data_IF_489139225889
#
_entry.id   IF_489139225889
#
_cell.length_a   1.000
_cell.length_b   1.000
_cell.length_c   1.000
_cell.angle_alpha   90.00
_cell.angle_beta   90.00
_cell.angle_gamma   90.00
#
_symmetry.space_group_name_H-M   'P 1'
#
loop_
_entity.id
_entity.type
_entity.pdbx_description
1 polymer ?
#
# COMPACT_ATOMS: atom_id res chain seq x y z
N UNK A 1 14.07 12.71 9.84
CA UNK A 1 13.97 11.35 9.43
C UNK A 1 15.00 10.87 9.25
N UNK A 2 15.03 9.61 9.29
CA UNK A 2 15.39 8.02 9.07
C UNK A 2 14.83 7.48 7.50
N UNK A 3 15.41 6.98 6.78
CA UNK A 3 15.10 6.59 5.42
C UNK A 3 14.28 4.76 6.54
N UNK A 4 13.47 4.59 5.41
CA UNK A 4 12.74 3.11 5.80
C UNK A 4 14.10 1.66 5.89
N UNK A 5 14.79 2.08 4.89
CA UNK A 5 15.42 1.08 4.93
C UNK A 5 16.65 1.33 6.24
N UNK A 6 16.93 2.59 6.90
CA UNK A 6 17.73 2.80 8.01
C UNK A 6 16.61 2.04 9.28
N UNK A 7 15.79 2.29 8.96
CA UNK A 7 14.16 1.58 9.73
C UNK A 7 14.70 0.03 9.87
N UNK A 8 14.80 -0.36 8.44
CA UNK A 8 14.90 -1.89 8.57
C UNK A 8 15.68 -2.34 9.36
N UNK A 9 16.68 -1.78 9.20
CA UNK A 9 18.21 -2.48 9.88
C UNK A 9 18.29 -1.96 11.34
N UNK A 10 17.28 -1.05 11.93
CA UNK A 10 17.64 -1.20 13.39
C UNK A 10 16.62 -1.28 13.91
N UNK A 11 15.52 -1.92 13.74
CA UNK A 11 14.66 -3.20 13.92
C UNK A 11 14.80 -4.60 14.03
N UNK A 12 13.93 -5.27 15.33
CA UNK A 12 14.49 -6.29 15.14
C UNK A 12 13.67 -7.32 14.03
N UNK A 13 14.77 -8.18 13.63
CA UNK A 13 14.64 -8.74 12.49
C UNK A 13 12.91 -9.41 12.67
N UNK A 14 13.22 -10.36 13.60
CA UNK A 14 12.17 -11.89 14.07
C UNK A 14 11.01 -10.98 14.43
N UNK A 15 10.69 -9.49 15.30
CA UNK A 15 10.38 -8.79 15.65
C UNK A 15 8.81 -8.14 13.69
N UNK A 16 10.10 -8.22 13.23
CA UNK A 16 9.28 -7.76 11.56
C UNK A 16 8.40 -8.91 11.41
N UNK A 17 9.47 -10.01 10.79
CA UNK A 17 8.74 -11.13 10.72
C UNK A 17 7.63 -11.48 11.13
N UNK A 18 7.34 -11.79 12.42
CA UNK A 18 6.24 -11.92 13.33
C UNK A 18 4.90 -11.47 13.13
N UNK A 19 5.58 -9.85 12.88
CA UNK A 19 3.97 -8.93 12.30
C UNK A 19 3.83 -8.99 10.98
N UNK A 20 4.73 -8.94 10.37
CA UNK A 20 4.37 -9.52 8.53
C UNK A 20 3.81 -10.57 8.64
N UNK A 21 3.63 -12.17 9.20
CA UNK A 21 2.71 -12.56 9.13
C UNK A 21 2.01 -12.80 9.95
N UNK A 22 1.62 -11.95 11.19
CA UNK A 22 0.41 -12.02 11.87
C UNK A 22 -0.43 -11.06 10.92
N UNK A 23 -0.20 -9.50 9.94
CA UNK A 23 -1.06 -9.09 8.92
C UNK A 23 -1.33 -9.91 7.84
N UNK A 24 -0.37 -10.38 7.70
CA UNK A 24 -0.40 -11.64 5.77
C UNK A 24 -0.24 -12.80 5.64
N UNK A 25 -1.51 -13.61 6.99
CA UNK A 25 -0.65 -15.35 7.30
C UNK A 25 -0.56 -15.86 5.94
N UNK A 26 0.48 -16.75 6.38
CA UNK A 26 0.48 -17.60 5.60
C UNK A 26 -0.38 -18.37 5.20
N UNK A 27 -0.92 -18.72 4.03
CA UNK A 27 -2.60 -19.29 3.21
C UNK A 27 -2.25 -20.65 2.85
N UNK A 28 -2.32 -21.26 4.12
CA UNK A 28 -2.10 -22.84 4.33
C UNK A 28 -3.21 -24.06 3.36
N UNK A 29 -4.06 -23.16 2.59
CA UNK A 29 -4.65 -24.00 1.50
C UNK A 29 -3.72 -24.06 0.08
N UNK A 30 -2.85 -23.23 0.33
CA UNK A 30 -1.47 -23.90 -0.68
C UNK A 30 -1.07 -24.94 -0.61
N UNK A 31 -0.53 -25.37 0.52
CA UNK A 31 -0.26 -26.71 0.82
C UNK A 31 -1.10 -27.95 0.68
N UNK A 32 -2.28 -27.56 0.10
CA UNK A 32 -3.24 -28.74 0.19
C UNK A 32 -2.83 -29.73 -1.61
N UNK A 33 -2.14 -29.03 -1.85
CA UNK A 33 -1.72 -29.77 -3.48
C UNK A 33 -0.20 -30.16 -3.41
N UNK A 34 0.35 -30.23 -1.93
CA UNK A 34 1.70 -30.43 -1.75
C UNK A 34 1.86 -31.67 -0.94
N UNK A 35 1.66 -33.10 -1.11
CA UNK A 35 2.00 -34.52 -0.58
C UNK A 35 3.20 -35.05 0.22
N UNK A 36 4.04 -34.05 0.00
CA UNK A 36 5.48 -34.19 -0.03
C UNK A 36 6.20 -33.44 1.20
N UNK A 37 5.84 -32.58 1.53
CA UNK A 37 5.78 -31.48 2.76
C UNK A 37 5.06 -31.67 3.78
N UNK A 38 5.97 -31.13 4.90
CA UNK A 38 5.09 -31.11 6.42
C UNK A 38 4.48 -29.78 6.54
N UNK A 39 3.58 -28.79 7.60
CA UNK A 39 3.28 -27.98 7.78
C UNK A 39 4.49 -27.34 8.22
N UNK A 40 5.71 -27.85 8.80
CA UNK A 40 6.50 -27.11 9.42
C UNK A 40 7.71 -26.88 8.26
N UNK A 41 7.86 -27.97 7.67
CA UNK A 41 8.59 -27.41 6.13
C UNK A 41 8.67 -26.50 5.54
N UNK A 42 7.08 -26.30 5.15
CA UNK A 42 6.44 -24.91 4.52
C UNK A 42 6.65 -23.75 5.26
N UNK A 43 6.48 -23.68 6.65
CA UNK A 43 6.61 -22.37 7.55
C UNK A 43 7.76 -21.52 7.35
N UNK A 44 9.22 -23.13 7.43
CA UNK A 44 10.16 -23.00 7.58
C UNK A 44 10.67 -22.35 6.39
N UNK A 45 10.61 -22.69 5.02
CA UNK A 45 10.70 -22.33 3.35
C UNK A 45 10.00 -21.01 3.42
N UNK A 46 8.77 -20.53 4.17
CA UNK A 46 8.59 -19.21 3.35
C UNK A 46 9.33 -18.25 4.24
N UNK A 47 9.44 -18.79 6.18
CA UNK A 47 9.84 -17.85 7.15
C UNK A 47 11.75 -17.60 6.38
N UNK A 48 12.40 -18.89 5.70
CA UNK A 48 13.65 -18.46 4.99
C UNK A 48 13.80 -17.30 3.90
N UNK A 49 12.71 -17.70 2.76
CA UNK A 49 12.27 -16.63 1.78
C UNK A 49 12.38 -14.85 2.19
N UNK A 50 11.57 -14.86 3.52
CA UNK A 50 11.40 -13.40 3.75
C UNK A 50 12.46 -12.95 4.70
N UNK A 51 13.40 -13.92 5.16
CA UNK A 51 14.20 -13.37 5.86
C UNK A 51 15.75 -13.16 4.59
N UNK A 52 15.65 -13.99 3.59
CA UNK A 52 16.40 -13.75 2.79
C UNK A 52 15.84 -12.27 1.82
N UNK A 53 14.81 -11.94 1.78
CA UNK A 53 13.91 -10.82 1.42
C UNK A 53 14.61 -9.51 1.87
N UNK A 54 14.39 -9.74 3.29
CA UNK A 54 14.69 -8.62 4.16
C UNK A 54 15.91 -8.49 4.62
N UNK A 55 16.71 -9.32 4.40
CA UNK A 55 18.56 -9.19 4.29
C UNK A 55 19.07 -8.42 3.27
N UNK A 56 18.40 -9.05 2.03
CA UNK A 56 19.06 -8.25 0.72
C UNK A 56 18.13 -6.75 0.50
N UNK A 57 17.25 -6.65 1.07
CA UNK A 57 16.75 -5.14 1.12
C UNK A 57 17.54 -4.30 1.84
N UNK A 58 18.14 -4.64 3.25
CA UNK A 58 18.88 -4.23 4.06
C UNK A 58 20.45 -3.77 3.64
N UNK A 59 20.88 -4.89 2.84
CA UNK A 59 22.21 -4.97 2.01
C UNK A 59 21.85 -3.67 0.93
N UNK A 60 20.82 -4.00 0.12
CA UNK A 60 20.73 -3.26 -1.28
C UNK A 60 21.13 -1.64 -1.27
N UNK A 61 21.79 -1.24 -2.49
CA UNK A 61 22.08 0.01 -2.40
C UNK A 61 21.14 1.09 -3.12
N UNK A 62 20.91 1.56 -1.99
CA UNK A 62 19.33 2.41 -2.34
C UNK A 62 19.95 3.70 -3.22
N UNK A 63 18.80 4.07 -4.06
CA UNK A 63 18.79 4.95 -4.75
C UNK A 63 18.11 6.27 -4.76
N UNK A 64 18.76 7.25 -4.49
CA UNK A 64 18.05 8.42 -4.22
C UNK A 64 17.61 9.43 -5.01
N UNK A 65 16.47 9.97 -5.30
CA UNK A 65 15.74 10.26 -6.46
C UNK A 65 15.16 11.88 -5.63
N UNK A 66 16.11 13.52 -5.60
CA UNK A 66 15.32 14.16 -5.10
C UNK A 66 14.10 14.76 -5.37
N UNK A 67 14.38 14.45 -6.50
CA UNK A 67 12.91 15.45 -7.22
C UNK A 67 11.55 14.70 -7.20
N UNK A 68 11.88 13.11 -6.55
CA UNK A 68 10.80 12.32 -5.70
C UNK A 68 11.10 11.68 -4.58
N UNK A 69 11.05 12.78 -3.23
CA UNK A 69 11.91 11.67 -2.57
C UNK A 69 10.41 11.87 -1.74
N UNK A 70 10.16 10.73 -1.55
CA UNK A 70 8.77 10.21 -0.48
C UNK A 70 9.39 10.04 0.35
N UNK A 71 7.77 10.26 1.46
CA UNK A 71 7.29 10.57 2.58
C UNK A 71 6.78 9.19 3.37
N UNK A 72 7.30 8.53 3.82
CA UNK A 72 5.89 7.36 4.59
C UNK A 72 5.48 8.24 5.80
N UNK A 73 4.50 7.93 6.68
CA UNK A 73 3.77 8.21 7.37
C UNK A 73 1.99 7.60 7.15
N UNK A 74 2.02 7.88 8.85
CA UNK A 74 0.67 7.34 9.52
C UNK A 74 -0.41 8.27 9.64
N UNK A 75 -2.07 8.08 9.53
CA UNK A 75 -2.85 8.51 9.39
C UNK A 75 -3.89 8.35 9.99
N UNK A 76 -5.16 8.40 10.64
CA UNK A 76 -5.91 7.46 10.90
C UNK A 76 -7.47 7.64 9.50
N UNK A 77 -7.90 6.70 9.43
CA UNK A 77 -8.32 6.61 8.25
C UNK A 77 -10.02 6.11 8.53
N UNK A 78 -10.76 6.50 7.55
CA UNK A 78 -12.51 5.36 7.73
C UNK A 78 -12.61 5.11 6.24
N UNK A 79 -12.12 3.54 5.99
CA UNK A 79 -12.23 2.86 4.89
C UNK A 79 -13.50 2.21 4.94
N UNK A 80 -14.18 1.60 3.72
CA UNK A 80 -15.10 0.00 4.19
C UNK A 80 -14.92 -0.64 4.79
N UNK A 81 -13.40 -1.17 4.79
CA UNK A 81 -12.67 -2.45 5.73
C UNK A 81 -12.24 -1.95 7.14
N UNK A 82 -11.97 -0.92 7.15
CA UNK A 82 -12.15 -0.30 8.39
C UNK A 82 -12.71 0.78 9.67
N UNK A 83 -13.22 0.77 10.77
CA UNK A 83 -13.80 1.72 11.26
C UNK A 83 -12.94 2.65 12.32
N UNK A 84 -12.59 3.74 12.49
CA UNK A 84 -11.34 4.87 12.44
C UNK A 84 -9.93 3.95 12.86
N UNK A 85 -9.67 3.16 12.15
CA UNK A 85 -8.12 2.32 11.61
C UNK A 85 -7.13 3.61 11.45
N UNK A 86 -5.93 3.08 11.19
CA UNK A 86 -4.75 3.58 10.77
C UNK A 86 -4.20 3.38 9.53
N UNK A 87 -3.98 3.97 8.66
CA UNK A 87 -3.25 3.77 7.35
C UNK A 87 -2.03 4.33 6.87
N UNK A 88 -1.39 3.70 6.20
CA UNK A 88 0.33 4.05 6.14
C UNK A 88 -0.11 4.90 4.46
N UNK A 89 0.15 6.02 4.51
CA UNK A 89 0.71 6.84 3.31
C UNK A 89 1.67 6.96 2.83
N UNK A 90 1.87 7.30 1.68
CA UNK A 90 3.30 8.02 1.07
C UNK A 90 2.83 9.40 0.53
N UNK A 91 3.55 10.42 0.23
CA UNK A 91 3.76 12.01 -0.12
C UNK A 91 4.76 11.75 -0.93
N UNK A 92 5.32 13.04 -1.92
CA UNK A 92 6.52 13.16 -2.14
C UNK A 92 6.99 14.66 -1.54
N UNK A 93 7.62 15.01 -0.93
CA UNK A 93 7.99 16.11 -0.34
C UNK A 93 8.17 17.18 -1.24
N UNK A 94 8.63 16.98 -2.07
CA UNK A 94 8.10 18.37 -3.12
C UNK A 94 7.22 19.04 -3.32
N UNK A 95 6.37 17.80 -3.28
CA UNK A 95 4.24 18.29 -3.70
C UNK A 95 3.95 19.00 -2.78
N UNK A 96 4.58 18.55 -1.40
CA UNK A 96 3.87 19.01 0.10
C UNK A 96 4.56 20.22 0.00
N UNK A 97 5.44 20.12 -0.17
CA UNK A 97 6.12 21.80 -0.03
C UNK A 97 5.64 22.53 -0.67
N UNK A 98 5.28 22.29 -1.89
CA UNK A 98 5.00 23.68 -3.27
C UNK A 98 3.23 23.59 -3.03
N UNK A 99 2.28 22.65 -2.31
CA UNK A 99 1.11 23.13 -2.00
C UNK A 99 0.68 23.63 -1.05
N UNK A 100 -0.25 25.00 -0.76
CA UNK A 100 -0.74 24.90 0.38
C UNK A 100 -2.03 24.72 0.77
N UNK A 101 -2.66 24.43 -0.03
CA UNK A 101 -3.76 22.80 0.11
C UNK A 101 -3.63 21.62 0.63
N UNK A 102 -3.42 21.31 1.56
CA UNK A 102 -2.83 20.04 1.88
C UNK A 102 -4.11 19.23 1.72
N UNK A 103 -5.51 19.28 1.98
CA UNK A 103 -6.50 18.36 1.96
C UNK A 103 -6.22 17.78 0.30
N UNK A 104 -5.77 18.62 -0.37
CA UNK A 104 -6.61 17.97 -2.19
C UNK A 104 -4.88 17.30 -2.72
N UNK A 105 -3.55 16.76 -1.74
CA UNK A 105 -2.75 16.15 -1.49
C UNK A 105 -3.09 14.67 -1.94
N UNK A 106 -2.82 13.86 -3.14
CA UNK A 106 -3.12 12.23 -3.21
C UNK A 106 -2.19 11.75 -2.47
N UNK A 107 -2.75 10.63 -1.73
CA UNK A 107 -1.50 9.77 -1.17
C UNK A 107 -1.05 8.50 -2.11
N UNK A 108 0.42 8.29 -2.43
CA UNK A 108 0.45 7.87 -3.60
C UNK A 108 0.87 6.13 -3.17
N UNK A 109 0.10 4.86 -3.88
CA UNK A 109 0.91 3.62 -3.71
C UNK A 109 2.20 3.62 -4.89
N UNK A 110 2.78 2.59 -3.91
CA UNK A 110 3.97 2.64 -4.76
C UNK A 110 4.60 0.83 -4.97
N UNK A 111 3.92 -0.13 -5.37
CA UNK A 111 4.00 -1.43 -5.81
C UNK A 111 4.37 -1.34 -7.38
N UNK A 112 4.60 -0.03 -7.89
CA UNK A 112 5.44 0.30 -9.46
C UNK A 112 6.77 0.64 -8.77
N UNK A 113 7.18 1.01 -7.91
CA UNK A 113 8.24 1.46 -7.34
C UNK A 113 9.46 0.78 -7.58
N UNK A 114 10.15 0.69 -8.21
CA UNK A 114 11.95 -0.30 -7.82
C UNK A 114 12.35 -0.44 -6.09
N UNK A 115 12.93 -1.36 -5.70
CA UNK A 115 13.10 -1.66 -4.43
C UNK A 115 13.96 -0.70 -4.01
N UNK A 116 15.34 -0.45 -4.77
CA UNK A 116 16.27 0.37 -4.99
C UNK A 116 15.40 2.01 -4.61
N UNK A 117 14.76 2.42 -5.29
CA UNK A 117 14.89 3.77 -5.01
C UNK A 117 13.16 4.06 -3.63
N UNK A 118 12.53 2.94 -3.57
CA UNK A 118 11.46 3.06 -2.50
C UNK A 118 12.07 2.69 -1.04
N UNK A 119 13.54 2.22 -0.44
CA UNK A 119 14.37 1.54 0.30
C UNK A 119 15.03 3.29 0.60
N UNK A 120 14.93 4.45 -0.56
CA UNK A 120 15.09 5.48 -0.13
C UNK A 120 13.95 6.61 0.44
N UNK A 121 12.72 6.11 0.53
CA UNK A 121 12.28 6.76 1.48
C UNK A 121 11.86 6.87 2.66
N UNK A 122 11.83 8.38 3.01
CA UNK A 122 11.89 9.00 4.42
C UNK A 122 10.05 7.97 5.75
N UNK A 123 10.91 7.88 6.46
CA UNK A 123 10.01 7.76 7.75
C UNK A 123 9.61 8.82 8.52
N UNK A 124 8.29 9.47 8.31
CA UNK A 124 7.81 10.38 9.53
C UNK A 124 8.56 10.61 10.71
N UNK A 125 8.58 11.33 10.96
CA UNK A 125 9.25 11.91 13.17
C UNK A 125 7.79 11.94 13.46
N UNK A 126 7.08 11.98 13.28
CA UNK A 126 5.62 12.57 13.64
C UNK A 126 5.36 11.52 15.14
N UNK A 127 4.49 11.83 16.02
CA UNK A 127 4.43 11.32 16.99
C UNK A 127 3.46 9.89 16.52
N UNK A 128 1.94 10.05 15.39
CA UNK A 128 1.55 9.02 15.29
C UNK A 128 2.32 8.38 14.20
N UNK A 129 3.43 8.24 13.24
CA UNK A 129 4.05 7.47 12.59
C UNK A 129 5.07 6.67 13.50
N UNK A 130 6.02 7.22 14.36
CA UNK A 130 6.39 6.36 15.42
C UNK A 130 5.92 5.81 16.22
N UNK A 131 4.84 5.69 17.30
CA UNK A 131 3.78 5.03 17.98
C UNK A 131 3.25 3.85 16.53
N UNK A 132 3.60 3.88 15.52
CA UNK A 132 2.75 2.55 14.74
C UNK A 132 4.49 2.28 13.84
N UNK A 133 4.93 2.28 14.11
CA UNK A 133 6.40 2.36 13.26
C UNK A 133 6.27 0.45 12.97
N UNK A 134 5.81 -0.23 13.79
CA UNK A 134 5.72 -1.47 12.48
C UNK A 134 4.53 -1.78 11.60
N UNK A 135 3.89 -1.13 11.39
CA UNK A 135 2.77 -0.89 10.50
C UNK A 135 3.54 -0.28 9.63
N UNK A 136 4.14 0.82 9.48
CA UNK A 136 4.72 1.24 8.38
C UNK A 136 5.74 0.08 7.79
N UNK A 137 6.23 -0.90 8.73
CA UNK A 137 7.46 -1.53 8.18
C UNK A 137 6.80 -2.66 7.38
N UNK A 138 5.42 -3.60 7.74
CA UNK A 138 4.69 -4.05 7.74
C UNK A 138 4.07 -3.96 6.25
N UNK A 139 3.45 -2.52 6.22
CA UNK A 139 3.01 -2.64 4.87
C UNK A 139 4.35 -1.84 3.23
N UNK A 140 5.06 -1.04 3.88
CA UNK A 140 6.23 -1.37 3.23
C UNK A 140 6.57 -2.43 2.69
N UNK A 141 7.07 -3.34 3.40
CA UNK A 141 7.24 -4.60 2.60
C UNK A 141 6.19 -5.07 1.44
N UNK A 142 4.97 -5.09 2.51
CA UNK A 142 3.91 -5.86 1.81
C UNK A 142 3.85 -5.55 0.58
N UNK A 143 4.35 -3.89 0.13
CA UNK A 143 3.43 -3.49 -1.06
C UNK A 143 4.83 -3.28 -1.88
N UNK A 144 6.33 -3.21 -1.74
CA UNK A 144 7.46 -3.87 -2.03
C UNK A 144 7.53 -4.45 -2.94
N UNK A 145 6.83 -6.00 -2.46
CA UNK A 145 6.93 -7.65 -2.65
C UNK A 145 5.70 -7.98 -3.36
N UNK A 146 4.53 -6.90 -4.13
CA UNK A 146 3.46 -7.46 -4.79
C UNK A 146 3.67 -7.88 -6.01
N UNK A 147 4.79 -7.46 -6.33
CA UNK A 147 5.62 -8.34 -8.01
C UNK A 147 6.50 -9.45 -7.36
N UNK A 148 6.30 -9.91 -6.23
CA UNK A 148 7.33 -11.02 -5.77
C UNK A 148 8.51 -10.58 -5.12
N UNK A 149 8.96 -10.97 -4.38
CA UNK A 149 10.25 -10.59 -3.86
C UNK A 149 11.47 -9.88 -4.45
N UNK A 150 11.28 -10.70 -5.62
CA UNK A 150 12.36 -9.66 -6.70
C UNK A 150 11.98 -9.26 -7.56
N UNK A 151 10.55 -8.78 -7.68
CA UNK A 151 9.71 -7.82 -8.14
C UNK A 151 9.62 -8.59 -9.71
N UNK A 152 9.91 -9.47 -9.75
CA UNK A 152 9.99 -10.51 -11.41
C UNK A 152 8.91 -10.28 -12.13
N UNK A 153 8.04 -10.09 -12.22
CA UNK A 153 6.75 -9.23 -12.78
C UNK A 153 6.42 -8.13 -12.96
N UNK A 154 7.26 -7.09 -12.17
CA UNK A 154 6.93 -6.11 -12.34
C UNK A 154 6.57 -5.12 -13.47
N UNK A 155 8.16 -5.41 -14.64
CA UNK A 155 8.51 -4.90 -15.18
C UNK A 155 6.92 -5.45 -16.67
N UNK A 156 6.86 -6.53 -16.64
CA UNK A 156 5.55 -7.16 -18.03
C UNK A 156 4.56 -6.66 -17.26
N UNK A 157 3.93 -6.43 -16.46
CA UNK A 157 2.72 -5.75 -15.98
C UNK A 157 2.55 -4.27 -16.09
N UNK A 158 4.04 -3.48 -15.56
CA UNK A 158 3.94 -2.33 -16.24
C UNK A 158 3.62 -2.16 -17.46
N UNK A 159 4.84 -2.82 -18.96
CA UNK A 159 4.59 -2.62 -20.20
C UNK A 159 3.06 -2.91 -20.57
N UNK A 160 2.20 -3.70 -19.88
CA UNK A 160 0.62 -3.78 -19.68
C UNK A 160 -0.25 -2.70 -19.61
N UNK A 161 -0.01 -2.14 -18.48
CA UNK A 161 -0.48 -1.02 -17.91
C UNK A 161 -0.26 0.24 -18.71
N UNK A 162 0.86 0.47 -19.39
CA UNK A 162 1.30 1.48 -20.52
C UNK A 162 0.17 1.30 -21.70
N UNK A 163 0.38 0.21 -22.56
CA UNK A 163 -0.05 -0.34 -23.49
C UNK A 163 -1.58 -0.37 -23.18
N UNK A 164 -2.35 -0.61 -22.12
CA UNK A 164 -3.87 -0.72 -21.83
C UNK A 164 -4.31 1.15 -21.76
N UNK A 165 -3.33 2.13 -20.93
CA UNK A 165 -3.58 3.45 -21.12
C UNK A 165 -3.93 3.82 -22.50
N UNK A 166 -2.38 3.28 -23.25
CA UNK A 166 -1.95 3.63 -24.70
C UNK A 166 -3.44 3.71 -25.93
N UNK A 167 -3.87 2.15 -25.57
CA UNK A 167 -5.66 2.36 -26.75
C UNK A 167 -6.34 2.37 -26.03
N UNK A 168 -6.98 2.78 -24.88
CA UNK A 168 -7.53 3.64 -23.71
C UNK A 168 -7.79 5.41 -24.48
N UNK A 169 -7.17 5.52 -24.79
CA UNK A 169 -6.83 6.80 -25.67
C UNK A 169 -6.63 7.09 -26.92
N UNK A 170 -6.32 6.15 -27.91
CA UNK A 170 -6.26 6.40 -29.42
C UNK A 170 -7.42 5.64 -29.51
N UNK A 171 -8.51 4.29 -28.55
CA UNK A 171 -9.23 3.64 -29.19
C UNK A 171 -10.38 4.62 -28.21
N UNK A 172 -11.08 5.80 -27.90
CA UNK A 172 -11.71 5.47 -26.81
C UNK A 172 -13.45 4.88 -26.93
N UNK A 173 -13.62 4.53 -29.08
CA UNK A 173 -14.79 4.04 -28.82
C UNK A 173 -14.40 2.67 -28.58
N UNK A 174 -13.83 1.82 -27.94
CA UNK A 174 -13.43 0.86 -27.86
C UNK A 174 -13.35 0.70 -25.99
N UNK A 175 -13.78 1.77 -25.84
CA UNK A 175 -14.22 2.29 -24.20
C UNK A 175 -15.29 1.69 -24.33
N UNK A 176 -15.98 0.27 -23.14
CA UNK A 176 -17.19 -0.23 -23.06
C UNK A 176 -17.62 0.63 -21.99
N UNK A 177 -18.69 1.08 -21.66
CA UNK A 177 -19.51 1.72 -20.86
C UNK A 177 -20.03 0.21 -20.35
N UNK A 178 -20.32 0.11 -19.36
CA UNK A 178 -21.51 -1.00 -19.03
C UNK A 178 -22.35 -0.22 -18.04
N UNK A 179 -23.85 -0.48 -18.28
CA UNK A 179 -24.69 -0.40 -16.94
C UNK A 179 -24.52 -1.19 -16.00
N UNK A 180 -24.89 -1.43 -14.91
CA UNK A 180 -24.82 -2.43 -14.21
C UNK A 180 -25.48 -3.38 -14.23
N UNK A 181 -26.47 -3.13 -14.33
CA UNK A 181 -27.59 -4.43 -14.73
C UNK A 181 -27.34 -5.26 -15.98
N UNK A 182 -26.58 -4.83 -16.66
CA UNK A 182 -26.38 -5.42 -18.12
C UNK A 182 -24.95 -6.18 -17.93
N UNK A 183 -24.03 -5.77 -17.11
CA UNK A 183 -22.28 -6.54 -16.52
C UNK A 183 -22.94 -7.68 -15.83
N UNK A 184 -24.00 -7.32 -14.73
CA UNK A 184 -24.21 -8.33 -13.98
C UNK A 184 -25.41 -9.04 -14.67
N UNK A 185 -25.85 -9.34 -15.65
CA UNK A 185 -26.31 -10.27 -16.64
C UNK A 185 -25.80 -11.05 -17.63
N UNK A 186 -24.83 -9.86 -18.00
CA UNK A 186 -23.85 -10.71 -18.87
C UNK A 186 -22.70 -11.79 -18.22
N UNK A 187 -22.16 -11.82 -16.86
CA UNK A 187 -21.31 -12.03 -16.09
C UNK A 187 -22.19 -13.24 -14.83
N UNK A 188 -23.67 -13.27 -15.49
CA UNK A 188 -24.46 -13.89 -14.28
C UNK A 188 -24.16 -14.05 -13.25
N UNK A 189 -23.93 -12.72 -12.76
CA UNK A 189 -23.56 -11.82 -11.29
C UNK A 189 -25.07 -11.91 -10.57
N UNK A 190 -25.42 -12.33 -9.79
CA UNK A 190 -26.74 -11.69 -9.09
C UNK A 190 -26.42 -10.95 -8.53
N UNK A 191 -27.87 -9.74 -9.41
CA UNK A 191 -28.49 -8.45 -8.84
C UNK A 191 -28.99 -8.31 -7.65
N UNK A 192 -28.07 -7.95 -6.45
CA UNK A 192 -28.80 -8.53 -4.73
C UNK A 192 -29.87 -7.29 -4.58
N UNK A 193 -30.38 -7.34 -3.89
CA UNK A 193 -31.62 -6.60 -3.32
C UNK A 193 -31.09 -5.50 -3.04
N UNK A 194 -32.07 -4.58 -3.36
CA UNK A 194 -31.36 -2.97 -3.08
C UNK A 194 -32.35 -2.61 -1.95
N UNK A 195 -31.92 -1.86 -1.13
CA UNK A 195 -32.05 -1.60 0.21
C UNK A 195 -31.78 0.12 0.48
N UNK A 196 -32.62 0.69 -0.22
CA UNK A 196 -32.66 2.25 -0.69
C UNK A 196 -32.44 3.01 1.01
N UNK A 197 -33.26 2.63 1.98
CA UNK A 197 -33.01 3.41 3.02
C UNK A 197 -31.76 3.24 3.42
N UNK A 198 -31.44 1.98 3.72
CA UNK A 198 -29.80 1.53 3.93
C UNK A 198 -28.77 2.20 3.42
N UNK A 199 -28.79 2.19 1.80
CA UNK A 199 -28.20 2.39 1.18
C UNK A 199 -27.79 4.18 1.30
N UNK A 200 -28.63 4.87 1.77
CA UNK A 200 -29.23 6.57 1.91
C UNK A 200 -28.05 6.47 3.26
N UNK A 201 -28.09 5.96 3.92
CA UNK A 201 -27.38 5.52 5.37
C UNK A 201 -26.10 5.40 5.56
N UNK A 202 -25.49 4.10 4.53
CA UNK A 202 -23.96 4.11 4.18
C UNK A 202 -23.62 4.58 3.23
N UNK A 203 -23.73 5.71 3.10
CA UNK A 203 -23.42 6.48 1.84
C UNK A 203 -23.04 7.68 2.86
N UNK A 204 -24.09 8.45 3.49
CA UNK A 204 -23.78 9.37 4.64
C UNK A 204 -22.68 9.18 5.53
N UNK A 205 -22.96 7.52 5.91
CA UNK A 205 -21.38 7.09 6.65
C UNK A 205 -20.30 7.50 6.25
N UNK A 206 -20.22 6.51 4.80
CA UNK A 206 -18.74 6.77 4.44
C UNK A 206 -18.10 8.32 4.13
N UNK A 207 -19.72 9.29 3.28
CA UNK A 207 -19.43 10.58 3.68
C UNK A 207 -18.67 11.40 4.62
N UNK A 208 -19.16 11.13 5.74
CA UNK A 208 -18.05 11.58 6.92
C UNK A 208 -17.55 10.71 7.42
N UNK A 209 -17.22 9.60 7.03
CA UNK A 209 -15.68 8.58 7.06
C UNK A 209 -14.68 9.32 6.41
N UNK A 210 -15.11 9.92 5.09
CA UNK A 210 -13.88 10.45 3.89
C UNK A 210 -13.91 11.59 4.63
N UNK A 211 -14.56 12.85 4.97
CA UNK A 211 -14.19 14.01 5.60
C UNK A 211 -13.38 13.83 6.86
N UNK A 212 -13.86 12.46 7.69
CA UNK A 212 -13.04 12.65 8.74
C UNK A 212 -11.53 12.33 8.49
N UNK A 213 -11.28 11.14 7.40
CA UNK A 213 -9.69 10.62 6.91
C UNK A 213 -9.35 12.16 6.27
N UNK A 214 -9.73 13.19 5.26
CA UNK A 214 -8.96 13.92 4.70
C UNK A 214 -8.42 15.15 5.93
N UNK A 215 -9.68 15.11 6.89
CA UNK A 215 -8.82 16.09 7.79
C UNK A 215 -7.62 15.20 9.08
N UNK A 216 -7.85 14.01 9.27
CA UNK A 216 -6.47 13.12 9.74
C UNK A 216 -5.23 13.36 8.78
N UNK A 217 -5.55 12.77 8.24
CA UNK A 217 -4.17 13.40 6.67
C UNK A 217 -3.73 14.54 6.51
N UNK A 218 -4.59 15.71 6.24
CA UNK A 218 -4.04 17.10 6.48
C UNK A 218 -3.20 17.40 8.14
N UNK A 219 -3.65 17.23 8.79
CA UNK A 219 -3.01 17.29 10.35
C UNK A 219 -1.69 16.81 10.25
N UNK A 220 -1.59 15.76 9.93
CA UNK A 220 -0.35 14.67 9.74
C UNK A 220 0.35 15.05 8.76
N UNK A 221 0.16 15.58 7.49
CA UNK A 221 0.82 16.34 6.32
C UNK A 221 1.67 17.92 6.91
N UNK A 222 0.26 18.44 7.42
CA UNK A 222 0.83 19.60 8.04
C UNK A 222 2.10 19.53 8.64
N UNK A 223 1.83 18.34 9.87
CA UNK A 223 3.30 18.21 10.92
C UNK A 223 4.81 17.51 10.15
N UNK A 224 4.31 17.31 8.75
CA UNK A 224 5.54 16.50 7.85
C UNK A 224 5.97 17.78 7.42
N UNK A 225 5.19 18.74 6.56
CA UNK A 225 5.49 19.86 6.18
C UNK A 225 6.20 21.21 7.36
N UNK A 226 6.33 20.89 8.05
CA UNK A 226 6.94 22.23 9.42
C UNK A 226 7.81 21.26 9.53
N UNK A 227 8.28 19.75 10.35
CA UNK A 227 9.42 19.36 10.11
C UNK A 227 10.45 19.55 8.89
N UNK A 228 10.01 19.63 7.60
CA UNK A 228 10.49 19.81 6.43
C UNK A 228 11.08 21.07 6.06
N UNK A 229 10.74 22.26 6.67
CA UNK A 229 10.87 23.56 6.87
C UNK A 229 12.58 23.83 7.84
#
# INVERSE_FOLDING_TARGET
MKTIQQVLRETDHEAIEAAYFYEHPINLWEVRNHDDITIGEFYRRISGRFQDFLNRLCEMKAETHPEKQGVLFVYRSQTYDYLLGEAVGLIHADELMKTDDLSKLPVYAYEFTAQKEALSFFVSDNKLTQDNLMDVIVDFLYEISFFGYDQESMDKERQKLEESIKESKEHPERLVEFDNEEFCKEFDILITEEYPEEDEKRRKFYEAGMEYTQYCQEVELKRIKDLLK
#
